data_IF_538972442058
#
_entry.id   IF_538972442058
#
_cell.length_a   1.000
_cell.length_b   1.000
_cell.length_c   1.000
_cell.angle_alpha   90.00
_cell.angle_beta   90.00
_cell.angle_gamma   90.00
#
_symmetry.space_group_name_H-M   'P 1'
#
loop_
_entity.id
_entity.type
_entity.pdbx_description
1 polymer ?
#
# COMPACT_ATOMS: atom_id res chain seq x y z
N UNK A 1 -14.27 14.71 8.77
CA UNK A 1 -12.67 14.44 8.20
C UNK A 1 -13.15 14.06 6.30
N UNK A 2 -13.11 15.36 5.84
CA UNK A 2 -13.42 15.34 4.26
C UNK A 2 -12.12 15.26 3.63
N UNK A 3 -11.86 14.63 2.61
CA UNK A 3 -11.15 14.14 1.58
C UNK A 3 -12.03 14.54 0.06
N UNK A 4 -13.39 15.31 0.42
CA UNK A 4 -14.10 15.60 -0.86
C UNK A 4 -13.05 16.66 -2.04
N UNK A 5 -13.08 16.86 -3.18
CA UNK A 5 -12.26 17.45 -4.01
C UNK A 5 -11.11 16.86 -3.96
N UNK A 6 -10.87 15.98 -2.93
CA UNK A 6 -9.21 15.16 -3.57
C UNK A 6 -8.99 14.63 -4.99
N UNK A 7 -8.47 14.52 -5.05
CA UNK A 7 -7.82 13.19 -6.22
C UNK A 7 -6.46 12.27 -5.72
N UNK A 8 -7.25 10.99 -5.48
CA UNK A 8 -6.10 10.34 -5.12
C UNK A 8 -5.74 8.89 -5.64
N UNK A 9 -4.11 8.67 -5.92
CA UNK A 9 -3.69 8.20 -7.01
C UNK A 9 -3.13 6.96 -5.72
N UNK A 10 -3.85 5.52 -6.57
CA UNK A 10 -3.49 4.32 -5.53
C UNK A 10 -3.00 3.31 -6.48
N UNK A 11 -1.38 2.99 -6.26
CA UNK A 11 -0.98 1.90 -7.42
C UNK A 11 -1.26 0.47 -6.76
N UNK A 12 -1.45 -0.46 -7.85
CA UNK A 12 -1.85 -1.89 -7.20
C UNK A 12 -3.06 -2.05 -6.55
N UNK A 13 -4.24 -1.03 -7.10
CA UNK A 13 -5.52 -1.34 -6.51
C UNK A 13 -6.37 -1.75 -7.33
N UNK A 14 -6.45 -2.74 -8.10
CA UNK A 14 -7.57 -3.53 -8.29
C UNK A 14 -7.74 -4.82 -7.94
N UNK A 15 -7.22 -5.23 -6.51
CA UNK A 15 -7.56 -6.42 -5.74
C UNK A 15 -6.96 -6.16 -4.03
N UNK A 16 -7.18 -6.41 -3.14
CA UNK A 16 -6.46 -6.47 -1.51
C UNK A 16 -6.52 -5.36 -1.18
N UNK A 17 -5.56 -5.12 -0.23
CA UNK A 17 -5.26 -3.30 0.57
C UNK A 17 -5.40 -2.57 -0.22
N UNK A 18 -5.02 -2.37 -1.67
CA UNK A 18 -5.12 -0.85 -2.24
C UNK A 18 -5.95 -0.84 -2.92
N UNK A 19 -7.41 -2.19 -3.32
CA UNK A 19 -8.91 -1.67 -3.55
C UNK A 19 -9.32 -1.53 -2.37
N UNK A 20 -9.54 -1.55 -1.41
CA UNK A 20 -10.03 -1.58 0.09
C UNK A 20 -9.45 -0.40 0.33
N UNK A 21 -8.70 0.50 0.21
CA UNK A 21 -8.05 1.53 0.37
C UNK A 21 -8.77 2.36 -0.18
N UNK A 22 -8.41 2.07 -1.70
CA UNK A 22 -9.11 2.73 -2.74
C UNK A 22 -10.87 2.89 -2.08
N UNK A 23 -11.77 2.47 -1.70
CA UNK A 23 -13.15 2.41 -1.69
C UNK A 23 -13.46 3.08 -0.44
N UNK A 24 -12.27 2.95 0.88
CA UNK A 24 -12.60 3.61 1.77
C UNK A 24 -12.05 5.70 1.42
N UNK A 25 -11.50 5.98 0.61
CA UNK A 25 -11.21 7.01 -0.21
C UNK A 25 -12.06 7.62 -1.01
N UNK A 26 -13.16 6.97 -1.88
CA UNK A 26 -13.94 7.11 -2.82
C UNK A 26 -15.19 7.64 -1.82
N UNK A 27 -15.31 6.31 -0.86
CA UNK A 27 -16.16 6.92 0.28
C UNK A 27 -16.38 7.79 1.35
N UNK A 28 -15.12 8.27 1.15
CA UNK A 28 -14.89 9.56 2.02
C UNK A 28 -15.10 10.98 0.98
N UNK A 29 -15.35 10.83 -0.51
CA UNK A 29 -15.92 11.97 -0.99
C UNK A 29 -14.77 12.08 -2.04
N UNK A 30 -13.37 11.54 -2.37
CA UNK A 30 -12.06 11.71 -2.47
C UNK A 30 -12.57 11.29 -4.17
N UNK A 31 -11.90 11.73 -5.35
CA UNK A 31 -11.29 11.06 -6.84
C UNK A 31 -10.77 10.44 -7.09
N UNK A 32 -11.02 9.55 -7.16
CA UNK A 32 -9.46 8.29 -7.72
C UNK A 32 -9.24 7.07 -8.23
N UNK A 33 -8.20 7.59 -8.76
CA UNK A 33 -7.16 6.46 -9.74
C UNK A 33 -6.75 5.31 -9.55
N UNK A 34 -6.69 4.34 -9.96
CA UNK A 34 -7.16 2.91 -9.64
C UNK A 34 -5.47 2.55 -10.83
N UNK A 35 -5.12 1.44 -10.29
CA UNK A 35 -3.96 1.19 -11.05
C UNK A 35 -3.36 -0.07 -11.02
N UNK A 36 -3.15 -1.08 -11.86
CA UNK A 36 -2.76 -2.27 -12.08
C UNK A 36 -1.61 -2.44 -13.56
N UNK A 37 -0.87 -3.65 -13.73
CA UNK A 37 -0.12 -3.78 -14.59
C UNK A 37 -1.08 -4.52 -15.73
N UNK A 38 -2.08 -5.04 -15.97
CA UNK A 38 -3.17 -5.14 -16.45
C UNK A 38 -4.07 -4.21 -17.33
N UNK A 39 -4.52 -4.85 -18.15
CA UNK A 39 -5.40 -3.75 -19.79
C UNK A 39 -6.53 -4.31 -19.31
N UNK A 40 -7.71 -4.68 -18.70
CA UNK A 40 -9.04 -5.57 -19.15
C UNK A 40 -10.05 -5.02 -18.82
N UNK A 41 -11.05 -5.33 -19.30
CA UNK A 41 -12.03 -4.79 -19.40
C UNK A 41 -12.84 -4.49 -17.63
N UNK A 42 -12.31 -5.41 -16.97
CA UNK A 42 -12.85 -5.76 -15.75
C UNK A 42 -12.04 -4.77 -14.76
N UNK A 43 -10.55 -4.30 -15.26
CA UNK A 43 -9.85 -3.27 -14.67
C UNK A 43 -11.11 -1.85 -14.52
N UNK A 44 -11.28 -1.66 -16.12
CA UNK A 44 -12.28 -0.17 -16.35
C UNK A 44 -13.31 -0.65 -15.94
N UNK A 45 -13.90 -1.70 -15.79
CA UNK A 45 -15.38 -1.62 -15.27
C UNK A 45 -15.41 -1.55 -13.57
N UNK A 46 -14.18 -2.02 -12.85
CA UNK A 46 -13.95 -1.74 -11.25
C UNK A 46 -14.13 -0.37 -11.02
N UNK A 47 -12.86 0.52 -11.88
CA UNK A 47 -13.40 1.63 -11.54
C UNK A 47 -14.78 2.73 -11.69
N UNK A 48 -15.47 2.07 -13.33
CA UNK A 48 -16.67 2.46 -13.26
C UNK A 48 -17.60 2.62 -12.39
N UNK A 49 -17.46 1.30 -11.50
CA UNK A 49 -18.53 0.83 -10.58
C UNK A 49 -18.29 1.37 -9.87
N UNK A 50 -17.35 1.74 -9.13
CA UNK A 50 -16.88 2.47 -7.61
C UNK A 50 -17.27 3.39 -7.58
N UNK A 51 -17.25 4.79 -8.90
CA UNK A 51 -17.51 6.16 -9.52
C UNK A 51 -18.90 6.14 -9.22
N UNK A 52 -20.05 5.26 -9.68
CA UNK A 52 -21.08 4.65 -9.03
C UNK A 52 -21.66 4.62 -8.05
N UNK A 53 -21.24 3.87 -7.64
CA UNK A 53 -21.62 3.35 -5.93
C UNK A 53 -21.28 4.36 -5.02
N UNK A 54 -19.90 5.35 -5.53
CA UNK A 54 -19.60 6.34 -4.54
C UNK A 54 -19.89 8.36 -4.92
N UNK A 55 -20.48 8.12 -5.82
CA UNK A 55 -20.95 9.56 -6.38
C UNK A 55 -19.61 10.52 -6.82
N UNK A 56 -18.80 9.59 -7.13
CA UNK A 56 -16.83 10.21 -7.06
C UNK A 56 -16.49 10.28 -8.65
N UNK A 57 -15.97 10.76 -9.05
CA UNK A 57 -14.87 10.44 -10.26
C UNK A 57 -13.61 9.55 -10.08
N UNK A 58 -13.95 7.78 -10.57
CA UNK A 58 -13.22 7.18 -10.34
C UNK A 58 -12.36 6.38 -12.15
N UNK A 59 -11.14 6.46 -12.10
CA UNK A 59 -10.14 6.03 -13.54
C UNK A 59 -9.39 5.21 -13.04
N UNK A 60 -9.31 3.83 -14.27
CA UNK A 60 -8.11 3.23 -13.86
C UNK A 60 -7.02 3.44 -15.29
N UNK A 61 -5.92 3.51 -14.62
CA UNK A 61 -4.59 3.79 -15.36
C UNK A 61 -4.06 2.84 -15.77
N UNK A 62 -3.43 2.11 -16.47
CA UNK A 62 -2.31 1.20 -16.76
C UNK A 62 -0.74 1.32 -16.45
N UNK A 63 -0.40 1.22 -15.67
CA UNK A 63 1.25 0.83 -15.50
C UNK A 63 1.97 -0.21 -14.63
N UNK A 64 3.38 -0.52 -15.51
CA UNK A 64 3.55 -1.42 -14.74
C UNK A 64 4.78 -0.80 -13.76
N UNK A 65 4.36 -1.21 -12.27
CA UNK A 65 5.37 -0.39 -11.04
C UNK A 65 6.78 -1.41 -10.74
N UNK A 66 7.16 -2.05 -12.06
CA UNK A 66 8.42 -2.44 -12.01
C UNK A 66 9.01 -1.47 -13.11
N UNK A 67 8.52 -0.75 -13.75
CA UNK A 67 9.08 0.50 -14.72
C UNK A 67 9.08 2.20 -14.23
N UNK A 68 10.00 2.19 -14.25
CA UNK A 68 10.40 3.64 -13.69
C UNK A 68 9.60 5.29 -14.37
N UNK A 69 9.35 4.81 -15.89
CA UNK A 69 9.13 5.96 -16.65
C UNK A 69 7.45 5.56 -16.63
N UNK A 70 6.68 4.37 -16.32
CA UNK A 70 5.18 4.15 -16.71
C UNK A 70 5.17 4.37 -14.88
N UNK A 71 5.88 4.43 -13.96
CA UNK A 71 5.23 4.60 -12.77
C UNK A 71 5.29 6.26 -13.01
N UNK A 72 6.22 7.44 -13.06
CA UNK A 72 5.82 8.59 -13.79
C UNK A 72 4.37 8.97 -14.28
N UNK A 73 4.41 8.53 -15.50
CA UNK A 73 3.92 8.64 -16.59
C UNK A 73 1.99 8.32 -15.91
N UNK A 74 1.98 7.54 -15.11
CA UNK A 74 0.84 7.17 -14.26
C UNK A 74 0.31 8.35 -13.44
N UNK A 75 1.37 9.33 -12.91
CA UNK A 75 1.13 10.41 -11.76
C UNK A 75 0.64 10.99 -12.66
N UNK A 76 1.65 11.83 -13.88
CA UNK A 76 1.32 13.08 -14.96
C UNK A 76 -0.01 12.59 -15.22
N UNK A 77 0.13 12.02 -16.14
CA UNK A 77 -1.32 10.76 -16.95
C UNK A 77 -2.95 11.51 -15.75
N UNK A 78 -2.68 10.96 -14.55
CA UNK A 78 -4.04 11.53 -13.72
C UNK A 78 -4.09 13.19 -13.39
N UNK A 79 -3.21 13.78 -13.98
CA UNK A 79 -3.18 15.19 -13.89
C UNK A 79 -3.38 16.07 -12.62
N UNK A 80 -4.04 14.95 -11.52
CA UNK A 80 -3.44 16.04 -10.25
C UNK A 80 -3.29 14.74 -9.15
N UNK A 81 -2.86 15.16 -8.17
CA UNK A 81 -2.30 14.15 -7.40
C UNK A 81 -2.12 14.81 -6.15
N UNK A 82 -3.72 15.08 -5.50
CA UNK A 82 -3.23 15.42 -3.68
C UNK A 82 -3.17 14.48 -2.80
N UNK A 83 -3.45 12.92 -3.02
CA UNK A 83 -3.28 11.98 -1.83
C UNK A 83 -2.44 10.94 -3.08
N UNK A 84 -1.18 10.61 -2.52
CA UNK A 84 -0.69 9.06 -3.34
C UNK A 84 -0.65 8.27 -2.68
N UNK A 85 -1.08 7.09 -2.65
CA UNK A 85 -1.04 5.80 -1.82
C UNK A 85 -0.52 5.05 -2.61
N UNK A 86 1.28 4.94 -2.15
CA UNK A 86 2.03 3.86 -2.73
C UNK A 86 1.88 2.36 -2.09
N UNK A 87 1.29 1.47 -2.68
CA UNK A 87 0.70 0.27 -2.05
C UNK A 87 1.12 -1.21 -2.64
N UNK A 88 1.49 -0.75 -4.60
CA UNK A 88 1.70 -1.87 -5.14
C UNK A 88 2.60 -2.81 -4.51
N UNK A 89 2.70 -4.48 -4.58
CA UNK A 89 3.54 -4.91 -3.64
C UNK A 89 3.83 -6.66 -4.06
N UNK A 90 5.25 -7.04 -4.30
CA UNK A 90 4.85 -8.49 -4.29
C UNK A 90 6.30 -9.21 -3.11
N UNK A 91 5.72 -10.85 -3.05
CA UNK A 91 6.42 -11.56 -2.01
C UNK A 91 7.34 -12.55 -2.53
N UNK A 92 8.39 -12.88 -2.34
CA UNK A 92 9.09 -14.46 -2.34
C UNK A 92 9.61 -14.90 -1.13
N UNK A 93 9.79 -16.19 -0.85
CA UNK A 93 10.10 -16.86 -0.16
C UNK A 93 11.22 -18.10 -0.49
N UNK A 94 12.24 -17.54 -0.43
CA UNK A 94 13.68 -18.38 -0.23
C UNK A 94 15.15 -18.18 0.83
N UNK A 95 15.90 -19.03 0.70
CA UNK A 95 16.87 -18.73 1.61
C UNK A 95 17.87 -17.74 0.83
N UNK A 96 18.82 -16.81 1.36
CA UNK A 96 19.19 -16.16 0.85
C UNK A 96 20.09 -16.17 0.10
N UNK A 97 21.08 -17.59 0.24
CA UNK A 97 22.51 -18.55 -0.85
C UNK A 97 21.36 -18.84 -2.23
N UNK A 98 20.03 -18.97 -1.82
CA UNK A 98 19.04 -19.45 -3.26
C UNK A 98 17.92 -18.86 -3.64
N UNK A 99 18.23 -17.87 -3.20
CA UNK A 99 16.96 -16.59 -3.69
C UNK A 99 17.12 -15.87 -5.29
N UNK A 100 16.26 -16.10 -5.94
CA UNK A 100 16.29 -15.42 -7.39
C UNK A 100 16.88 -14.60 -7.39
N UNK A 101 17.88 -13.93 -8.25
CA UNK A 101 18.50 -12.86 -8.64
C UNK A 101 17.39 -12.13 -9.07
N UNK A 102 16.30 -12.46 -9.95
CA UNK A 102 15.07 -11.77 -11.02
C UNK A 102 14.12 -11.52 -9.79
N UNK A 103 14.04 -12.22 -8.70
CA UNK A 103 12.75 -12.33 -7.88
C UNK A 103 13.42 -10.96 -6.99
N UNK A 104 14.84 -10.83 -6.38
CA UNK A 104 15.22 -9.84 -5.81
C UNK A 104 15.06 -8.12 -6.49
N UNK A 105 15.58 -8.59 -7.51
CA UNK A 105 15.53 -7.41 -8.89
C UNK A 105 13.71 -6.76 -8.96
N UNK A 106 12.75 -7.65 -8.92
CA UNK A 106 11.66 -7.31 -9.32
C UNK A 106 11.07 -6.85 -7.54
N UNK A 107 10.97 -7.61 -6.60
CA UNK A 107 10.48 -6.88 -5.46
C UNK A 107 11.72 -5.33 -4.86
N UNK A 108 12.56 -5.63 -5.52
CA UNK A 108 13.19 -3.53 -5.09
C UNK A 108 12.23 -2.71 -6.01
N UNK A 109 12.44 -3.01 -7.10
CA UNK A 109 11.65 -2.70 -8.22
C UNK A 109 10.30 -2.17 -7.80
N UNK A 110 9.55 -3.35 -7.54
CA UNK A 110 8.00 -2.99 -7.27
C UNK A 110 7.74 -2.55 -6.03
N UNK A 111 8.27 -3.14 -5.11
CA UNK A 111 8.35 -2.67 -3.57
C UNK A 111 8.65 -1.24 -2.72
N UNK A 112 10.04 -0.86 -3.83
CA UNK A 112 10.68 0.23 -3.03
C UNK A 112 10.80 1.13 -4.19
N UNK A 113 11.45 0.85 -5.47
CA UNK A 113 11.95 1.78 -6.39
C UNK A 113 10.35 2.38 -6.95
N UNK A 114 9.14 2.02 -7.39
CA UNK A 114 8.43 2.56 -7.90
C UNK A 114 7.65 3.55 -6.96
N UNK A 115 7.55 3.54 -5.73
CA UNK A 115 7.25 4.53 -4.67
C UNK A 115 8.23 5.96 -4.98
N UNK A 116 9.32 5.65 -4.68
CA UNK A 116 9.89 6.66 -5.24
C UNK A 116 9.59 7.51 -6.23
N UNK A 117 9.42 6.85 -7.46
CA UNK A 117 9.30 7.52 -8.75
C UNK A 117 7.83 8.25 -8.73
N UNK A 118 6.83 7.69 -7.93
CA UNK A 118 5.71 7.87 -7.67
C UNK A 118 5.78 9.30 -7.31
N UNK A 119 6.55 9.33 -6.00
CA UNK A 119 6.31 10.35 -5.07
C UNK A 119 7.14 11.08 -5.66
N UNK A 120 8.43 11.41 -6.50
CA UNK A 120 8.94 12.31 -6.89
C UNK A 120 8.41 13.00 -8.32
N UNK A 121 7.12 12.63 -8.96
CA UNK A 121 6.07 12.62 -9.95
C UNK A 121 5.10 13.32 -8.91
N UNK A 122 4.83 13.07 -7.97
CA UNK A 122 3.66 13.92 -7.49
C UNK A 122 4.22 14.97 -6.61
N UNK A 123 5.25 15.36 -5.78
CA UNK A 123 5.46 16.47 -5.07
C UNK A 123 6.05 18.09 -5.70
N UNK A 124 6.23 17.73 -7.39
CA UNK A 124 5.68 19.04 -7.56
C UNK A 124 4.21 19.46 -7.96
N UNK A 125 3.31 18.53 -7.87
CA UNK A 125 1.45 18.54 -7.90
C UNK A 125 1.13 19.14 -6.80
N UNK A 126 1.31 18.50 -5.92
CA UNK A 126 1.09 18.79 -4.56
C UNK A 126 1.57 19.88 -3.70
N UNK A 127 2.93 20.41 -4.53
CA UNK A 127 2.87 21.58 -4.29
C UNK A 127 2.62 22.92 -4.90
N UNK A 128 2.00 22.64 -6.23
CA UNK A 128 1.46 23.47 -7.00
C UNK A 128 0.25 23.54 -6.44
N UNK A 129 -0.39 22.56 -6.13
CA UNK A 129 -1.73 22.23 -5.37
C UNK A 129 -1.75 22.99 -3.95
N UNK A 130 -0.57 23.48 -2.95
CA UNK A 130 -0.05 23.89 -1.51
C UNK A 130 -1.32 23.08 -0.75
N UNK A 131 -0.89 21.79 -0.65
CA UNK A 131 -1.24 20.65 0.08
C UNK A 131 -1.16 19.06 -0.51
N UNK A 132 -0.49 18.36 0.27
CA UNK A 132 -0.46 16.68 -0.12
C UNK A 132 -0.63 15.90 1.01
N UNK A 133 -0.76 14.55 0.89
CA UNK A 133 -0.47 13.64 1.31
C UNK A 133 -0.06 12.25 0.50
N UNK A 134 1.36 11.97 0.96
CA UNK A 134 2.10 10.48 0.43
C UNK A 134 1.84 9.56 1.50
N UNK A 135 1.13 8.40 1.15
CA UNK A 135 0.99 7.74 2.08
C UNK A 135 1.84 6.09 1.58
N UNK A 136 2.71 5.50 2.34
CA UNK A 136 3.24 4.62 1.77
C UNK A 136 2.79 3.28 2.63
N UNK A 137 2.44 1.98 1.58
CA UNK A 137 1.85 0.32 2.39
C UNK A 137 3.03 -0.07 2.75
N UNK A 138 3.52 0.08 3.62
CA UNK A 138 4.74 -0.75 4.14
C UNK A 138 4.44 -2.43 4.73
N UNK A 139 4.96 -2.46 6.08
CA UNK A 139 4.93 -3.66 6.95
C UNK A 139 5.44 -3.76 7.97
N UNK A 140 4.97 -5.09 8.99
CA UNK A 140 5.14 -5.14 10.16
C UNK A 140 6.90 -5.75 9.48
N UNK A 141 7.30 -6.20 8.62
CA UNK A 141 8.83 -6.45 7.59
C UNK A 141 9.26 -4.81 7.29
N UNK A 142 8.76 -3.62 7.71
CA UNK A 142 9.61 -2.63 7.78
C UNK A 142 10.22 -2.13 9.03
N UNK A 143 10.05 -2.82 9.96
CA UNK A 143 10.32 -2.67 11.30
C UNK A 143 10.94 -4.14 11.93
N UNK A 144 10.84 -5.19 11.36
CA UNK A 144 11.09 -6.33 11.65
C UNK A 144 11.30 -7.13 10.96
N UNK A 145 11.82 -8.78 10.83
CA UNK A 145 12.01 -9.37 10.06
C UNK A 145 12.22 -10.90 10.25
N UNK A 146 11.03 -11.35 9.06
CA UNK A 146 11.39 -13.13 9.07
C UNK A 146 12.51 -13.48 8.21
N UNK A 147 12.35 -14.73 8.65
CA UNK A 147 13.64 -15.34 7.87
C UNK A 147 13.09 -15.85 6.12
N UNK A 148 14.15 -15.98 5.17
CA UNK A 148 13.80 -16.77 3.49
C UNK A 148 12.71 -15.08 3.32
N UNK A 149 12.53 -13.78 4.01
CA UNK A 149 12.36 -12.71 3.28
C UNK A 149 12.65 -11.94 2.55
N UNK A 150 14.28 -12.20 2.54
CA UNK A 150 15.16 -10.86 2.78
C UNK A 150 15.17 -10.25 1.51
N UNK A 151 14.93 -9.80 0.28
CA UNK A 151 14.38 -9.03 -0.55
C UNK A 151 12.93 -7.92 -0.15
N UNK A 152 12.13 -8.45 0.26
CA UNK A 152 10.93 -7.82 0.66
C UNK A 152 11.02 -7.09 2.36
N UNK A 153 11.69 -7.86 3.09
CA UNK A 153 12.59 -6.78 4.59
C UNK A 153 13.38 -5.94 3.61
N UNK A 154 14.21 -5.88 3.04
CA UNK A 154 14.83 -4.97 2.70
C UNK A 154 14.23 -3.74 1.97
N UNK A 155 12.95 -4.25 0.86
CA UNK A 155 12.15 -3.42 0.08
C UNK A 155 11.50 -2.30 0.89
N UNK A 156 10.91 -3.04 2.28
CA UNK A 156 9.94 -2.54 3.12
C UNK A 156 10.78 -1.59 4.03
N UNK A 157 11.85 -2.09 4.64
CA UNK A 157 12.87 -0.74 5.41
C UNK A 157 13.07 0.03 4.46
N UNK A 158 14.07 -0.41 3.24
CA UNK A 158 13.65 1.07 2.67
C UNK A 158 12.41 2.22 2.21
N UNK A 159 11.46 1.22 1.94
CA UNK A 159 10.22 2.30 2.14
C UNK A 159 9.43 3.27 3.60
N UNK A 160 9.98 2.30 4.66
CA UNK A 160 10.40 3.30 5.67
C UNK A 160 11.45 4.30 5.55
N UNK A 161 12.51 4.20 5.29
CA UNK A 161 13.78 5.08 5.09
C UNK A 161 13.10 6.36 4.34
N UNK A 162 12.53 6.03 3.11
CA UNK A 162 11.92 6.92 2.19
C UNK A 162 11.34 8.14 2.57
N UNK A 163 9.83 6.92 3.26
CA UNK A 163 9.32 8.15 3.72
C UNK A 163 9.53 8.96 4.95
N UNK A 164 10.55 8.98 5.41
CA UNK A 164 11.31 10.20 6.58
C UNK A 164 11.85 11.05 5.35
N UNK A 165 12.56 10.65 4.56
CA UNK A 165 13.47 11.55 3.84
C UNK A 165 12.01 12.57 3.05
N UNK A 166 11.28 12.16 2.44
CA UNK A 166 9.92 12.77 2.00
C UNK A 166 9.24 13.35 2.47
N UNK A 167 9.29 13.27 4.05
CA UNK A 167 8.83 14.38 4.92
C UNK A 167 9.88 14.95 5.42
N UNK A 168 11.29 15.49 5.36
CA UNK A 168 12.09 16.12 6.03
C UNK A 168 12.15 17.12 4.81
N UNK A 169 11.79 16.78 3.46
CA UNK A 169 11.33 17.74 2.62
C UNK A 169 11.10 18.58 2.49
N UNK A 170 9.87 17.96 3.10
CA UNK A 170 8.14 18.91 3.00
C UNK A 170 7.95 19.27 3.94
N UNK A 171 8.29 19.65 5.05
CA UNK A 171 8.67 19.52 7.03
C UNK A 171 7.87 21.39 6.83
N UNK A 172 8.01 22.18 5.70
CA UNK A 172 7.57 23.24 5.93
C UNK A 172 6.90 23.46 4.99
N UNK A 173 6.04 22.89 4.45
CA UNK A 173 5.40 23.06 3.42
C UNK A 173 3.99 22.14 3.63
N UNK A 174 2.66 21.88 3.57
CA UNK A 174 1.23 22.05 4.03
C UNK A 174 1.30 20.52 3.32
N UNK A 175 2.13 19.43 3.39
CA UNK A 175 2.66 17.34 2.57
C UNK A 175 3.65 17.03 4.09
N UNK A 176 2.48 16.14 3.81
CA UNK A 176 3.15 15.07 5.23
C UNK A 176 3.14 13.60 4.23
N UNK A 177 4.38 13.21 4.78
CA UNK A 177 4.64 11.51 4.17
C UNK A 177 4.60 10.51 5.36
N UNK A 178 4.12 9.30 5.17
CA UNK A 178 4.07 8.77 6.46
C UNK A 178 3.81 7.00 5.66
N UNK A 179 4.29 6.16 6.55
CA UNK A 179 3.65 4.73 6.09
C UNK A 179 3.18 4.28 7.23
N UNK A 180 2.25 3.40 6.61
CA UNK A 180 1.24 1.99 7.46
C UNK A 180 2.20 1.04 7.10
N UNK A 181 2.04 0.17 8.52
CA UNK A 181 3.03 -0.69 8.24
C UNK A 181 1.70 -2.03 8.85
N UNK A 182 1.55 -2.92 8.13
CA UNK A 182 0.62 -3.61 8.73
C UNK A 182 1.29 -5.19 8.99
N UNK A 183 0.58 -5.77 9.55
CA UNK A 183 0.50 -7.07 10.23
C UNK A 183 0.44 -8.19 8.59
N UNK A 184 -0.51 -9.16 9.27
CA UNK A 184 -1.33 -10.08 7.89
C UNK A 184 -2.44 -9.06 7.89
N UNK A 185 -3.21 -9.12 6.83
CA UNK A 185 -4.22 -8.51 6.81
C UNK A 185 -4.92 -9.78 5.81
N UNK A 186 -6.35 -9.91 5.77
CA UNK A 186 -7.00 -10.80 5.22
C UNK A 186 -7.08 -10.32 3.65
N UNK A 187 -6.64 -10.96 2.94
CA UNK A 187 -6.91 -10.62 1.63
C UNK A 187 -7.49 -11.76 0.65
N UNK A 188 -8.14 -11.96 -0.53
CA UNK A 188 -8.58 -12.54 -1.27
C UNK A 188 -6.95 -13.53 -1.76
N UNK A 189 -6.09 -13.07 -1.50
CA UNK A 189 -4.73 -13.62 -1.59
C UNK A 189 -4.35 -14.70 -0.78
N UNK A 190 -4.60 -14.00 0.51
CA UNK A 190 -4.83 -14.88 2.04
C UNK A 190 -5.35 -15.97 2.19
N UNK A 191 -6.53 -15.73 1.86
CA UNK A 191 -7.83 -16.07 2.58
C UNK A 191 -6.95 -17.78 1.17
N UNK A 192 -7.14 -17.47 -0.21
CA UNK A 192 -6.97 -18.33 -1.25
C UNK A 192 -5.32 -19.45 -0.75
N UNK A 193 -4.68 -19.10 0.40
CA UNK A 193 -3.64 -19.72 0.64
C UNK A 193 -4.05 -20.90 1.68
N UNK A 194 -4.91 -20.22 2.98
CA UNK A 194 -5.53 -21.33 3.66
C UNK A 194 -5.53 -22.82 3.12
N UNK A 195 -6.39 -23.09 2.60
CA UNK A 195 -6.67 -24.81 2.21
C UNK A 195 -5.29 -25.41 1.76
N UNK A 196 -4.50 -25.38 1.25
CA UNK A 196 -3.02 -25.53 0.87
C UNK A 196 -2.01 -25.82 2.36
N UNK A 197 -2.42 -24.25 3.20
CA UNK A 197 -1.68 -23.98 4.23
C UNK A 197 -1.76 -25.60 5.51
N UNK A 198 -3.50 -26.05 5.52
CA UNK A 198 -4.16 -26.65 6.42
C UNK A 198 -3.66 -28.26 5.54
N UNK A 199 -3.53 -28.53 4.68
CA UNK A 199 -3.08 -29.98 3.82
C UNK A 199 -1.48 -29.88 4.56
N UNK A 200 -0.85 -28.86 4.41
CA UNK A 200 0.65 -28.77 4.40
C UNK A 200 0.91 -29.18 5.99
N UNK A 201 0.04 -28.94 6.97
CA UNK A 201 0.74 -28.71 8.46
C UNK A 201 -0.39 -29.63 8.74
N UNK A 202 -1.07 -30.26 8.21
CA UNK A 202 -2.21 -31.26 8.66
C UNK A 202 -3.34 -30.75 10.14
N UNK A 203 -3.90 -29.91 9.87
CA UNK A 203 -4.22 -28.64 10.79
C UNK A 203 -5.86 -28.35 10.25
N UNK A 204 -6.81 -28.26 11.15
CA UNK A 204 -7.93 -27.33 10.73
C UNK A 204 -7.65 -26.01 10.84
N UNK A 205 -8.95 -25.44 9.70
CA UNK A 205 -8.51 -23.30 9.51
C UNK A 205 -8.13 -22.93 10.83
N UNK A 206 -8.83 -22.85 11.52
CA UNK A 206 -8.68 -22.16 12.88
C UNK A 206 -7.51 -22.36 13.49
N UNK A 207 -6.54 -23.57 13.36
CA UNK A 207 -5.84 -23.64 14.00
C UNK A 207 -3.99 -23.36 13.22
N UNK A 208 -4.62 -23.27 11.83
CA UNK A 208 -3.40 -22.76 10.70
C UNK A 208 -3.70 -21.24 11.07
N UNK A 209 -5.11 -20.67 10.92
CA UNK A 209 -4.29 -19.22 11.59
C UNK A 209 -3.77 -19.02 12.31
N UNK A 210 -4.54 -18.98 13.58
CA UNK A 210 -3.79 -19.01 15.13
C UNK A 210 -2.22 -19.23 14.98
N UNK A 211 -1.93 -20.59 14.86
CA UNK A 211 -0.65 -21.02 15.16
C UNK A 211 0.96 -21.20 14.06
N UNK A 212 -0.41 -20.84 12.33
CA UNK A 212 0.46 -20.65 11.49
C UNK A 212 0.74 -18.88 10.98
N UNK A 213 -0.18 -18.68 10.59
CA UNK A 213 -0.22 -17.25 9.81
C UNK A 213 -0.49 -16.21 10.89
N UNK A 214 -1.02 -15.99 12.08
CA UNK A 214 -0.58 -15.53 13.04
C UNK A 214 -0.03 -15.24 14.07
N UNK A 215 1.07 -16.59 13.87
CA UNK A 215 2.24 -16.86 14.82
C UNK A 215 2.43 -15.74 15.47
N UNK A 216 2.98 -14.57 14.61
CA UNK A 216 3.56 -13.36 15.21
C UNK A 216 2.89 -12.06 15.34
N UNK A 217 1.57 -12.31 15.39
CA UNK A 217 0.38 -11.43 15.42
C UNK A 217 -0.30 -11.69 17.15
N UNK A 218 0.10 -11.34 18.59
CA UNK A 218 -0.40 -11.50 19.33
C UNK A 218 -1.88 -11.31 19.74
N UNK A 219 -2.48 -10.36 18.97
CA UNK A 219 -4.17 -10.37 18.48
C UNK A 219 -5.03 -11.65 18.19
N UNK A 220 -4.21 -12.42 17.34
CA UNK A 220 -5.11 -13.88 16.77
C UNK A 220 -6.17 -13.61 15.30
N UNK A 221 -5.82 -11.81 15.49
CA UNK A 221 -7.00 -11.36 14.22
C UNK A 221 -6.36 -10.72 13.24
N UNK A 222 -6.77 -11.12 11.89
CA UNK A 222 -6.27 -10.21 10.70
C UNK A 222 -6.78 -8.84 10.72
N UNK A 223 -5.55 -8.13 10.19
CA UNK A 223 -6.00 -7.07 10.05
C UNK A 223 -6.99 -6.73 8.98
N UNK A 224 -7.94 -5.59 8.67
CA UNK A 224 -8.67 -5.55 7.54
C UNK A 224 -8.28 -4.37 6.89
N UNK A 225 -8.83 -4.86 5.72
CA UNK A 225 -8.81 -3.90 4.35
C UNK A 225 -9.48 -2.16 4.59
N UNK A 226 -10.43 -2.62 5.75
CA UNK A 226 -11.33 -1.22 5.96
C UNK A 226 -10.29 -1.13 7.01
N UNK A 227 -9.83 -1.35 7.89
CA UNK A 227 -8.91 -0.63 9.08
C UNK A 227 -7.88 0.12 8.38
N UNK A 228 -7.19 -0.48 7.14
CA UNK A 228 -6.13 -0.05 6.67
C UNK A 228 -6.35 1.39 6.11
N UNK A 229 -7.68 1.52 5.31
CA UNK A 229 -7.98 2.34 5.03
C UNK A 229 -8.70 3.17 5.69
N UNK A 230 -9.29 3.60 6.73
CA UNK A 230 -9.85 4.27 8.13
C UNK A 230 -8.32 4.72 8.49
N UNK A 231 -7.11 3.95 8.61
CA UNK A 231 -6.33 4.52 9.19
C UNK A 231 -5.46 5.50 7.50
N UNK A 232 -5.61 4.89 6.57
CA UNK A 232 -5.17 6.41 5.49
C UNK A 232 -5.96 7.71 5.68
N UNK A 233 -7.40 7.22 6.11
CA UNK A 233 -8.26 8.48 5.75
C UNK A 233 -8.00 9.27 7.29
N UNK A 234 -7.45 8.75 8.19
CA UNK A 234 -7.06 9.44 9.66
C UNK A 234 -5.60 10.21 8.56
N UNK A 235 -4.69 9.74 8.26
CA UNK A 235 -3.45 10.13 7.88
C UNK A 235 -3.75 11.59 6.92
N UNK A 236 -4.95 11.31 6.01
CA UNK A 236 -5.40 12.11 5.05
C UNK A 236 -5.94 13.56 5.56
N UNK A 237 -6.58 13.24 7.09
CA UNK A 237 -7.19 14.75 7.70
C UNK A 237 -6.39 15.73 7.75
N UNK A 238 -7.05 16.78 8.87
CA UNK A 238 -6.52 17.96 9.50
C UNK A 238 -5.94 17.39 10.80
N UNK A 239 -6.31 16.28 11.40
CA UNK A 239 -5.82 15.97 12.88
C UNK A 239 -4.57 14.77 12.67
N UNK A 240 -4.04 14.75 11.37
CA UNK A 240 -2.93 14.25 10.97
C UNK A 240 -1.91 15.07 10.53
N UNK A 241 -2.41 16.59 10.49
CA UNK A 241 -1.50 17.87 9.86
C UNK A 241 0.28 17.72 10.73
N UNK A 242 0.70 17.37 11.56
CA UNK A 242 1.74 16.93 12.38
C UNK A 242 2.13 15.89 12.04
N UNK A 243 1.71 14.99 11.74
CA UNK A 243 2.16 13.31 11.71
C UNK A 243 2.31 13.03 10.51
N UNK A 244 4.04 13.46 10.58
CA UNK A 244 4.87 13.22 8.76
C UNK A 244 5.94 12.54 9.70
N UNK A 245 6.70 11.74 8.13
CA UNK A 245 8.17 11.20 8.55
C UNK A 245 7.73 9.75 9.65
N UNK A 246 6.96 9.29 10.09
CA UNK A 246 6.59 8.13 11.10
C UNK A 246 5.98 6.91 10.60
N UNK A 247 5.73 5.87 11.20
CA UNK A 247 5.47 4.73 10.69
C UNK A 247 4.15 4.73 11.69
N UNK A 248 3.14 3.95 11.21
CA UNK A 248 2.09 3.84 11.83
C UNK A 248 1.46 1.96 11.46
N UNK A 249 1.73 1.59 12.77
CA UNK A 249 1.57 -0.07 12.97
C UNK A 249 0.32 -0.55 12.83
N UNK A 250 -0.05 -1.58 12.10
CA UNK A 250 -1.57 -2.04 12.24
C UNK A 250 -1.92 -3.80 12.02
N UNK A 251 -1.10 -4.15 13.29
CA UNK A 251 -0.10 -5.45 13.01
C UNK A 251 -0.50 -6.19 14.07
N UNK A 252 -2.07 -5.53 15.28
CA UNK A 252 -2.17 -6.58 15.66
C UNK A 252 -1.24 -6.76 17.21
N UNK A 253 -0.24 -6.14 17.09
CA UNK A 253 0.29 -6.20 18.31
C UNK A 253 1.79 -6.56 17.99
N UNK A 254 1.92 -7.24 16.88
CA UNK A 254 2.93 -7.80 16.56
C UNK A 254 4.76 -7.38 16.65
N UNK A 255 4.71 -5.83 16.29
CA UNK A 255 5.76 -4.92 16.81
C UNK A 255 6.11 -4.49 18.60
N UNK A 256 5.47 -4.93 19.03
CA UNK A 256 5.61 -4.76 20.49
C UNK A 256 6.28 -5.94 21.01
N UNK A 257 6.61 -7.06 20.34
CA UNK A 257 7.40 -8.31 20.81
C UNK A 257 8.81 -8.31 20.82
#
# INVERSE_FOLDING_TARGET
>A
MSVTDKTAIITGSTSGIGLGVARELARAGADVVLNSFTDSEEDHALASDMASEFGVKARYIQADMSDPDQCRALVETAGACDILVNNAGIQHVAPIEEFPTAKWDAIIAINLSSSFHTTAAALPMMRKAGWGRVVNIASAHGLTASPYKAAYVAAKHGIVGLTKVTALETAREPITANAICPGYVLTPLVEAQIPDTMEKYDMDRDEVIEKVMLERQPSKEFATVEQLGGTTLYLCSDAAAQVTGTTISVDGGWTAL
#
